data_IF_602332870000
#
_entry.id   IF_602332870000
#
_cell.length_a   1.000
_cell.length_b   1.000
_cell.length_c   1.000
_cell.angle_alpha   90.00
_cell.angle_beta   90.00
_cell.angle_gamma   90.00
#
_symmetry.space_group_name_H-M   'P 1'
#
loop_
_entity.id
_entity.type
_entity.pdbx_description
1 polymer ?
#
# COMPACT_ATOMS: atom_id res chain seq x y z
N UNK A 1 -5.92 23.54 -39.30
CA UNK A 1 -4.40 23.04 -38.43
C UNK A 1 -5.06 22.26 -36.69
N UNK A 2 -6.16 21.99 -36.49
CA UNK A 2 -6.38 21.30 -35.05
C UNK A 2 -6.17 19.84 -35.41
N UNK A 3 -6.14 18.93 -36.60
CA UNK A 3 -6.27 17.56 -36.87
C UNK A 3 -4.41 17.49 -36.75
N UNK A 4 -3.70 18.18 -36.82
CA UNK A 4 -1.93 18.26 -36.60
C UNK A 4 -1.65 17.87 -34.90
N UNK A 5 -2.15 18.96 -34.26
CA UNK A 5 -2.26 18.91 -32.70
C UNK A 5 -2.59 18.02 -31.94
N UNK A 6 -3.84 16.93 -32.68
CA UNK A 6 -4.23 16.20 -32.07
C UNK A 6 -3.66 14.67 -32.16
N UNK A 7 -3.07 14.40 -33.46
CA UNK A 7 -2.19 13.18 -33.56
C UNK A 7 -0.77 13.44 -32.90
N UNK A 8 -0.05 14.86 -32.70
CA UNK A 8 0.87 14.83 -31.71
C UNK A 8 0.46 14.37 -30.14
N UNK A 9 -0.46 14.69 -29.65
CA UNK A 9 -0.81 14.32 -28.07
C UNK A 9 -1.36 12.47 -28.27
N UNK A 10 -1.95 12.09 -29.16
CA UNK A 10 -1.99 10.92 -29.36
C UNK A 10 -0.65 10.23 -29.13
N UNK A 11 -0.05 10.36 -30.17
CA UNK A 11 1.97 9.69 -30.03
C UNK A 11 2.23 10.05 -28.50
N UNK A 12 2.44 11.76 -28.26
CA UNK A 12 3.02 11.82 -27.00
C UNK A 12 2.62 10.98 -25.90
N UNK A 13 1.16 10.73 -26.15
CA UNK A 13 0.54 9.66 -25.07
C UNK A 13 0.90 8.43 -25.02
N UNK A 14 0.86 7.99 -26.05
CA UNK A 14 1.75 5.87 -26.72
C UNK A 14 2.96 5.99 -26.20
N UNK A 15 3.72 7.04 -26.10
CA UNK A 15 5.29 6.88 -25.60
C UNK A 15 5.22 6.92 -24.65
N UNK A 16 4.39 8.07 -23.56
CA UNK A 16 4.49 7.62 -22.46
C UNK A 16 4.08 6.80 -21.69
N UNK A 17 2.92 6.10 -21.75
CA UNK A 17 2.24 4.56 -21.40
C UNK A 17 3.25 3.73 -21.93
N UNK A 18 4.19 3.98 -23.06
CA UNK A 18 5.27 2.49 -23.07
C UNK A 18 6.10 2.83 -22.00
N UNK A 19 6.87 3.83 -22.26
CA UNK A 19 7.93 4.50 -20.85
C UNK A 19 7.23 3.80 -19.20
N UNK A 20 5.92 4.11 -19.32
CA UNK A 20 5.63 3.98 -17.75
C UNK A 20 5.63 2.07 -17.49
N UNK A 21 4.83 1.87 -18.59
CA UNK A 21 5.04 -0.01 -18.52
C UNK A 21 6.46 -0.91 -18.41
N UNK A 22 7.40 0.12 -19.42
CA UNK A 22 8.78 -0.82 -19.18
C UNK A 22 9.59 -0.15 -17.75
N UNK A 23 9.23 1.01 -17.55
CA UNK A 23 9.52 1.33 -15.69
C UNK A 23 8.88 0.08 -14.93
N UNK A 24 7.75 -0.10 -15.10
CA UNK A 24 6.88 -0.94 -14.20
C UNK A 24 7.47 -2.24 -14.46
N UNK A 25 8.44 -2.73 -15.74
CA UNK A 25 8.38 -4.18 -15.54
C UNK A 25 9.73 -4.38 -15.18
N UNK A 26 10.76 -3.41 -15.10
CA UNK A 26 11.56 -3.14 -14.73
C UNK A 26 12.34 -2.96 -13.50
N UNK A 27 10.91 -3.07 -12.17
CA UNK A 27 10.78 -2.77 -11.10
C UNK A 27 11.54 -3.98 -10.38
N UNK A 28 12.18 -3.94 -9.96
CA UNK A 28 12.32 -5.24 -8.88
C UNK A 28 11.53 -6.19 -8.23
N UNK A 29 11.22 -6.94 -8.26
CA UNK A 29 9.96 -8.22 -8.09
C UNK A 29 10.18 -7.82 -6.23
N UNK A 30 10.72 -7.51 -5.06
CA UNK A 30 10.32 -6.84 -4.49
C UNK A 30 9.42 -5.38 -3.95
N UNK A 31 9.91 -4.40 -5.04
CA UNK A 31 9.10 -3.39 -4.85
C UNK A 31 7.50 -3.71 -5.74
N UNK A 32 7.41 -4.68 -6.34
CA UNK A 32 6.22 -5.14 -7.44
C UNK A 32 5.51 -5.84 -5.98
N UNK A 33 6.22 -6.81 -5.31
CA UNK A 33 4.95 -7.54 -4.34
C UNK A 33 5.32 -6.34 -3.24
N UNK A 34 6.10 -5.33 -2.76
CA UNK A 34 5.32 -4.38 -2.23
C UNK A 34 4.31 -3.43 -2.40
N UNK A 35 4.15 -2.70 -3.96
CA UNK A 35 2.97 -2.21 -4.22
C UNK A 35 1.75 -3.19 -4.45
N UNK A 36 1.68 -4.32 -4.74
CA UNK A 36 0.78 -5.08 -4.38
C UNK A 36 0.22 -5.47 -2.88
N UNK A 37 0.87 -5.49 -2.03
CA UNK A 37 1.03 -6.20 -0.91
C UNK A 37 0.04 -4.72 0.01
N UNK A 38 -1.07 -5.10 0.35
CA UNK A 38 -2.36 -4.10 1.23
C UNK A 38 -1.44 -4.18 2.79
N UNK A 39 -1.29 -2.91 3.03
CA UNK A 39 -1.13 -2.55 4.16
C UNK A 39 -2.21 -1.72 5.24
N UNK A 40 -2.57 -2.34 6.07
CA UNK A 40 -3.29 -1.79 7.74
C UNK A 40 -3.16 -0.95 8.74
N UNK A 41 -3.22 -0.31 9.05
CA UNK A 41 -2.80 0.71 10.12
C UNK A 41 -4.38 0.52 11.01
N UNK A 42 -4.21 0.19 12.15
CA UNK A 42 -5.35 0.42 12.95
C UNK A 42 -4.70 0.67 14.63
N UNK A 43 -5.38 1.56 14.87
CA UNK A 43 -5.67 1.49 16.57
C UNK A 43 -6.41 0.83 17.73
N UNK A 44 -6.08 0.42 18.57
CA UNK A 44 -6.56 -0.36 19.43
C UNK A 44 -5.86 -0.34 20.58
N UNK A 45 -7.38 -0.52 21.61
CA UNK A 45 -6.68 -0.93 23.32
C UNK A 45 -5.87 -1.80 22.80
N UNK A 46 -4.88 -1.71 24.54
CA UNK A 46 -3.74 -2.83 24.15
C UNK A 46 -4.63 -4.41 24.96
N UNK A 47 -5.37 -3.95 25.47
CA UNK A 47 -6.54 -5.52 26.04
C UNK A 47 -7.04 -5.87 24.68
N UNK A 48 -7.04 -5.11 24.00
CA UNK A 48 -8.00 -5.46 22.59
C UNK A 48 -6.99 -5.76 21.52
N UNK A 49 -5.80 -5.87 21.82
CA UNK A 49 -4.40 -6.98 20.69
C UNK A 49 -5.14 -7.71 20.01
N UNK A 50 -5.01 -8.77 21.60
CA UNK A 50 -4.95 -10.42 20.99
C UNK A 50 -6.58 -10.50 20.15
N UNK A 51 -7.45 -10.29 20.36
CA UNK A 51 -8.57 -10.37 20.02
C UNK A 51 -8.36 -9.77 18.28
N UNK A 52 -7.92 -8.60 18.14
CA UNK A 52 -7.55 -8.11 17.28
C UNK A 52 -6.87 -8.72 15.94
N UNK A 53 -5.94 -9.54 16.90
CA UNK A 53 -4.79 -10.06 16.03
C UNK A 53 -5.53 -11.20 15.86
N UNK A 54 -6.02 -12.25 16.26
CA UNK A 54 -7.02 -13.33 16.40
C UNK A 54 -8.02 -13.27 14.62
N UNK A 55 -8.78 -12.16 14.73
CA UNK A 55 -9.56 -11.57 14.01
C UNK A 55 -8.94 -11.37 12.65
N UNK A 56 -8.18 -10.59 12.70
CA UNK A 56 -7.15 -10.38 11.24
C UNK A 56 -5.95 -11.74 10.65
N UNK A 57 -5.90 -12.70 11.95
CA UNK A 57 -5.11 -13.90 11.05
C UNK A 57 -6.17 -14.59 10.32
N UNK A 58 -7.47 -14.40 10.73
CA UNK A 58 -8.52 -15.61 9.71
C UNK A 58 -8.74 -14.84 8.70
N UNK A 59 -8.76 -13.47 8.62
CA UNK A 59 -8.94 -12.38 7.72
C UNK A 59 -7.71 -12.41 6.47
N UNK A 60 -6.55 -13.55 6.84
CA UNK A 60 -5.46 -13.70 5.81
C UNK A 60 -4.62 -12.67 5.83
N UNK A 61 -4.94 -11.49 7.34
CA UNK A 61 -3.46 -10.15 7.61
C UNK A 61 -2.54 -10.80 8.22
N UNK A 62 -1.48 -10.64 8.29
CA UNK A 62 -0.18 -10.78 8.57
C UNK A 62 0.56 -9.90 9.72
N UNK A 63 0.65 -10.28 10.89
CA UNK A 63 1.51 -9.30 11.65
C UNK A 63 2.73 -9.07 11.32
N UNK A 64 2.83 -7.84 11.18
CA UNK A 64 4.15 -6.79 10.68
C UNK A 64 5.32 -6.26 11.84
N UNK A 65 4.34 -5.14 12.42
CA UNK A 65 4.52 -4.73 13.37
C UNK A 65 3.36 -3.68 14.60
N UNK A 66 4.27 -3.50 15.60
CA UNK A 66 3.16 -2.76 16.75
C UNK A 66 3.85 -1.67 17.30
N UNK A 67 3.28 -0.28 17.01
CA UNK A 67 3.78 0.76 17.57
C UNK A 67 3.32 1.02 18.92
N UNK A 68 3.79 1.28 19.67
CA UNK A 68 3.55 2.06 21.31
C UNK A 68 3.42 3.55 20.88
N UNK A 69 1.71 4.30 21.10
CA UNK A 69 2.15 5.62 21.44
C UNK A 69 1.79 5.97 22.71
N UNK A 70 3.44 6.48 23.66
CA UNK A 70 3.35 6.86 25.11
C UNK A 70 3.09 8.24 24.69
N UNK A 71 1.32 8.84 24.85
CA UNK A 71 0.48 10.08 24.80
C UNK A 71 -0.38 9.98 25.75
N UNK A 72 -0.12 10.29 27.06
CA UNK A 72 -1.25 10.75 28.06
C UNK A 72 -1.97 9.82 28.50
N UNK A 73 -1.34 8.92 29.40
CA UNK A 73 -1.96 7.37 30.09
C UNK A 73 -3.22 6.72 28.98
N UNK A 74 -3.32 6.93 28.25
CA UNK A 74 -3.99 6.17 27.00
C UNK A 74 -3.70 4.49 26.56
N UNK A 75 -4.08 3.35 27.25
CA UNK A 75 -3.22 2.21 26.94
C UNK A 75 -3.45 2.06 25.21
N UNK A 76 -3.36 2.45 24.12
CA UNK A 76 -3.68 2.40 22.97
C UNK A 76 -2.00 2.36 22.51
N UNK A 77 -2.27 1.32 21.16
CA UNK A 77 -1.49 0.74 20.32
C UNK A 77 -1.85 0.74 18.62
N UNK A 78 -0.88 1.07 18.05
CA UNK A 78 -0.70 0.59 16.62
C UNK A 78 -0.93 -0.51 16.25
N UNK A 79 -1.30 -1.12 15.60
CA UNK A 79 -1.30 -1.97 14.87
C UNK A 79 -0.98 -2.02 12.99
N UNK A 80 0.14 -2.92 12.73
CA UNK A 80 0.49 -2.79 11.30
C UNK A 80 0.23 -4.32 11.23
N UNK A 81 -1.10 -4.27 10.08
CA UNK A 81 -1.24 -4.96 9.13
C UNK A 81 -0.42 -5.40 7.47
N UNK A 82 -0.58 -6.71 6.89
CA UNK A 82 0.27 -6.82 5.56
C UNK A 82 -1.10 -7.90 5.18
N UNK A 83 -1.43 -7.53 4.01
CA UNK A 83 -2.19 -8.57 3.45
C UNK A 83 -1.39 -9.34 2.42
#
# INVERSE_FOLDING_TARGET
MLNRIRLLHFTLLMIACLLALNLFVSWPNHVRAAAATEYKQIMVNTEDVPAMLIKYAKEQWEFVHLYRTEHLGTNQVYLILKK
#
